data_IF_176680069621
#
_entry.id   IF_176680069621
#
_cell.length_a   1.000
_cell.length_b   1.000
_cell.length_c   1.000
_cell.angle_alpha   90.00
_cell.angle_beta   90.00
_cell.angle_gamma   90.00
#
_symmetry.space_group_name_H-M   'P 1'
#
loop_
_entity.id
_entity.type
_entity.pdbx_description
1 polymer ?
#
# COMPACT_ATOMS: atom_id res chain seq x y z
N UNK A 1 -0.60 -3.46 -8.25
CA UNK A 1 -0.71 -4.49 -7.20
C UNK A 1 -1.32 -5.46 -7.99
N UNK A 2 -2.05 -6.03 -8.77
CA UNK A 2 -2.77 -6.97 -9.45
C UNK A 2 -1.58 -7.89 -10.30
N UNK A 3 -0.48 -7.45 -11.36
CA UNK A 3 0.70 -7.86 -11.48
C UNK A 3 1.62 -8.07 -10.80
N UNK A 4 1.66 -7.45 -9.80
CA UNK A 4 2.65 -7.71 -8.51
C UNK A 4 2.00 -9.41 -7.94
N UNK A 5 0.78 -9.28 -7.44
CA UNK A 5 0.41 -10.92 -6.96
C UNK A 5 0.34 -11.65 -8.15
N UNK A 6 0.08 -11.95 -9.13
CA UNK A 6 0.24 -12.57 -10.01
C UNK A 6 1.72 -13.07 -10.10
N UNK A 7 2.42 -12.05 -10.24
CA UNK A 7 3.96 -12.50 -10.21
C UNK A 7 4.66 -13.51 -9.25
N UNK A 8 4.06 -13.06 -7.65
CA UNK A 8 4.64 -13.44 -6.50
C UNK A 8 3.27 -14.61 -6.16
N UNK A 9 2.44 -15.52 -6.75
CA UNK A 9 1.59 -16.55 -6.58
C UNK A 9 0.57 -16.19 -5.24
N UNK A 10 0.40 -14.82 -4.75
CA UNK A 10 -0.26 -14.51 -3.86
C UNK A 10 -1.77 -13.75 -4.15
N UNK A 11 -2.10 -13.96 -2.81
CA UNK A 11 -3.64 -13.52 -3.27
C UNK A 11 -4.04 -11.97 -2.42
N UNK A 12 -4.95 -11.41 -2.15
CA UNK A 12 -4.94 -10.12 -1.58
C UNK A 12 -5.09 -10.68 -0.03
N UNK A 13 -5.72 -11.93 -0.09
CA UNK A 13 -5.90 -12.39 1.67
C UNK A 13 -4.95 -12.69 1.93
N UNK A 14 -3.47 -12.66 1.52
CA UNK A 14 -2.38 -13.27 1.59
C UNK A 14 -1.45 -12.07 2.42
N UNK A 15 -1.94 -10.72 2.41
CA UNK A 15 -1.06 -9.74 2.37
C UNK A 15 -2.13 -9.16 4.06
N UNK A 16 -1.27 -9.42 4.71
CA UNK A 16 -1.66 -8.18 5.97
C UNK A 16 -2.23 -6.94 6.06
N UNK A 17 -1.33 -6.02 5.24
CA UNK A 17 -1.52 -4.69 5.21
C UNK A 17 -1.15 -4.13 4.15
N UNK A 18 -1.76 -2.95 3.33
CA UNK A 18 -1.70 -2.19 2.43
C UNK A 18 -0.92 -0.56 3.25
N UNK A 19 -0.58 -0.21 2.13
CA UNK A 19 0.14 1.26 1.95
C UNK A 19 -0.24 1.88 1.03
N UNK A 20 -1.40 2.65 0.56
CA UNK A 20 -1.87 2.96 -0.64
C UNK A 20 -1.78 4.40 -0.88
N UNK A 21 -0.92 5.34 -1.68
CA UNK A 21 -1.06 6.49 -1.63
C UNK A 21 -1.87 7.21 -1.97
N UNK A 22 -3.05 7.81 -0.99
CA UNK A 22 -3.70 8.68 -1.46
C UNK A 22 -3.07 10.07 -1.95
N UNK A 23 -3.09 9.75 -3.84
CA UNK A 23 -2.76 11.02 -4.11
C UNK A 23 -3.95 11.84 -4.64
N UNK A 24 -5.51 11.14 -4.50
CA UNK A 24 -6.70 11.30 -4.59
C UNK A 24 -7.77 10.86 -4.09
N UNK A 25 -8.52 10.90 -2.66
CA UNK A 25 -9.57 10.03 -2.66
C UNK A 25 -10.12 9.15 -3.01
N UNK A 26 -10.71 10.23 -4.09
CA UNK A 26 -11.51 8.84 -5.02
C UNK A 26 -10.63 7.85 -5.84
N UNK A 27 -9.84 8.25 -6.30
CA UNK A 27 -8.70 7.20 -6.13
C UNK A 27 -8.56 5.71 -5.47
N UNK A 28 -8.03 6.55 -4.84
CA UNK A 28 -7.69 5.32 -3.30
C UNK A 28 -8.80 4.35 -3.27
N UNK A 29 -10.01 4.95 -3.31
CA UNK A 29 -11.28 4.10 -2.69
C UNK A 29 -11.75 3.36 -3.54
N UNK A 30 -11.54 3.60 -5.18
CA UNK A 30 -11.41 3.25 -6.77
C UNK A 30 -10.93 1.36 -6.56
N UNK A 31 -9.89 2.04 -5.94
CA UNK A 31 -8.63 1.06 -5.80
C UNK A 31 -8.97 0.14 -4.50
N UNK A 32 -9.42 -0.07 -3.65
CA UNK A 32 -9.52 -0.52 -2.91
C UNK A 32 -11.00 -1.84 -2.90
N UNK A 33 -11.87 -0.88 -3.61
CA UNK A 33 -13.02 -1.90 -3.95
C UNK A 33 -12.26 -2.57 -5.08
N UNK A 34 -11.74 -1.99 -6.32
CA UNK A 34 -11.42 -2.89 -7.09
C UNK A 34 -10.62 -4.36 -6.97
N UNK A 35 -9.66 -4.17 -6.20
CA UNK A 35 -8.70 -4.92 -5.51
C UNK A 35 -9.34 -5.99 -4.21
N UNK A 36 -10.67 -5.39 -3.73
CA UNK A 36 -11.52 -5.88 -3.26
C UNK A 36 -11.13 -6.50 -1.42
N UNK A 37 -10.04 -5.62 -1.66
CA UNK A 37 -9.10 -4.93 -0.21
C UNK A 37 -10.33 -4.77 1.49
N UNK A 38 -9.85 -5.11 2.23
CA UNK A 38 -10.53 -4.74 3.21
C UNK A 38 -9.55 -3.63 3.65
N UNK A 39 -11.04 -2.29 3.92
CA UNK A 39 -10.30 -1.03 4.01
C UNK A 39 -9.80 -0.39 5.62
N UNK A 40 -9.85 -1.71 6.30
CA UNK A 40 -9.36 -1.70 7.29
C UNK A 40 -7.73 -2.14 7.87
N UNK A 41 -7.03 -2.69 6.83
CA UNK A 41 -5.76 -3.03 5.62
C UNK A 41 -5.44 -1.88 4.96
N UNK A 42 -5.75 -0.80 5.14
CA UNK A 42 -4.88 0.26 4.39
C UNK A 42 -4.91 1.48 5.12
N UNK A 43 -3.75 1.64 5.00
CA UNK A 43 -3.06 3.01 5.61
C UNK A 43 -3.19 3.06 6.62
N UNK A 44 -3.47 2.00 7.94
CA UNK A 44 -3.00 1.90 9.39
C UNK A 44 -3.06 3.07 9.97
N UNK A 45 -2.33 3.82 9.77
CA UNK A 45 -1.35 5.12 10.67
C UNK A 45 -2.40 6.34 9.79
N UNK A 46 -2.58 6.38 9.14
CA UNK A 46 -3.22 7.28 7.96
C UNK A 46 -2.33 7.82 6.51
N UNK A 47 -2.65 8.04 5.63
CA UNK A 47 -2.02 8.40 4.77
C UNK A 47 -2.30 9.97 3.76
N UNK A 48 -1.53 9.70 2.66
CA UNK A 48 -1.45 11.41 2.23
C UNK A 48 -2.75 12.34 2.00
N UNK A 49 -3.68 12.53 2.61
CA UNK A 49 -4.78 13.18 2.67
C UNK A 49 -4.47 13.99 4.42
N UNK A 50 -3.92 12.68 5.08
CA UNK A 50 -3.64 13.44 6.32
C UNK A 50 -2.37 14.08 6.31
N UNK A 51 -1.18 13.65 6.01
CA UNK A 51 -0.05 13.94 6.33
C UNK A 51 0.95 14.40 4.94
N UNK A 52 0.18 14.97 4.12
CA UNK A 52 0.86 15.01 2.77
C UNK A 52 2.05 14.36 1.81
N UNK A 53 1.57 14.70 0.60
CA UNK A 53 2.72 13.78 -0.43
C UNK A 53 3.79 14.50 -1.19
N UNK A 54 5.15 14.71 -0.29
CA UNK A 54 6.47 14.94 -1.01
C UNK A 54 6.82 14.24 -1.65
N UNK A 55 7.38 14.95 -2.87
CA UNK A 55 7.64 14.68 -3.89
C UNK A 55 9.00 13.86 -3.78
N UNK A 56 9.56 12.31 -4.44
CA UNK A 56 10.95 11.78 -4.05
C UNK A 56 10.76 11.36 -2.49
N UNK A 57 9.36 11.49 -1.90
CA UNK A 57 9.34 10.83 -0.13
C UNK A 57 8.20 10.09 -0.07
N UNK A 58 7.34 10.25 -0.68
CA UNK A 58 5.93 8.93 0.14
C UNK A 58 6.66 7.88 -0.58
N UNK A 59 7.13 6.99 -1.68
CA UNK A 59 7.58 5.40 -1.55
C UNK A 59 8.60 5.24 -0.10
N UNK A 60 9.45 5.70 -0.23
CA UNK A 60 10.13 5.75 1.24
C UNK A 60 9.30 5.47 2.37
N UNK A 61 8.83 6.23 2.74
CA UNK A 61 7.60 7.16 4.08
C UNK A 61 7.10 5.81 4.29
N UNK A 62 6.49 5.26 3.25
CA UNK A 62 5.20 4.54 3.29
C UNK A 62 6.00 3.17 3.59
N UNK A 63 6.95 2.63 2.73
CA UNK A 63 7.82 1.26 3.19
C UNK A 63 8.01 1.23 4.79
N UNK A 64 8.40 2.55 5.35
CA UNK A 64 8.81 2.31 6.35
C UNK A 64 7.95 2.56 7.97
N UNK A 65 6.62 3.29 7.04
CA UNK A 65 5.39 3.11 7.77
C UNK A 65 4.96 1.89 8.13
N UNK A 66 4.46 0.72 6.91
CA UNK A 66 4.58 -0.09 6.31
C UNK A 66 5.18 -1.41 7.60
N UNK A 67 6.54 -1.18 7.53
CA UNK A 67 7.35 -1.93 8.19
C UNK A 67 7.15 -2.08 9.59
N UNK A 68 7.05 -0.89 9.89
CA UNK A 68 6.84 -0.58 11.20
C UNK A 68 5.43 -1.08 11.74
N UNK A 69 4.10 -0.66 11.02
CA UNK A 69 2.92 -1.25 11.13
C UNK A 69 2.51 -2.80 10.97
N UNK A 70 3.06 -3.45 10.39
CA UNK A 70 3.67 -4.98 10.17
C UNK A 70 4.19 -5.48 11.77
N UNK A 71 5.76 -5.05 11.95
CA UNK A 71 6.44 -5.36 13.15
C UNK A 71 5.39 -4.88 14.52
N UNK A 72 4.69 -3.58 15.06
CA UNK A 72 3.35 -3.64 16.02
C UNK A 72 2.35 -4.52 15.95
N UNK A 73 1.95 -5.35 15.03
CA UNK A 73 0.89 -5.98 14.64
C UNK A 73 1.43 -7.73 14.51
N UNK A 74 2.39 -7.99 14.62
CA UNK A 74 3.25 -9.26 14.36
C UNK A 74 2.69 -10.03 13.31
N UNK A 75 2.51 -9.10 12.01
CA UNK A 75 2.22 -10.09 10.55
C UNK A 75 3.39 -9.63 9.57
N UNK A 76 3.76 -10.56 8.59
CA UNK A 76 4.66 -10.91 8.23
C UNK A 76 5.10 -10.06 6.32
N UNK A 77 3.55 -9.59 5.92
CA UNK A 77 3.80 -9.35 4.90
C UNK A 77 2.66 -8.07 4.76
N UNK A 78 3.05 -7.05 3.41
CA UNK A 78 2.53 -5.90 3.30
C UNK A 78 2.81 -5.51 1.70
N UNK A 79 1.96 -4.62 1.32
CA UNK A 79 2.54 -4.36 -0.16
C UNK A 79 2.15 -2.07 -0.21
N UNK A 80 2.96 -1.98 0.01
CA UNK A 80 3.34 -0.42 -0.46
C UNK A 80 2.55 0.21 -2.16
N UNK A 81 1.87 0.90 -2.53
CA UNK A 81 1.30 0.80 -3.78
C UNK A 81 1.39 2.39 -4.31
N UNK A 82 1.42 3.05 -4.91
CA UNK A 82 0.99 4.52 -5.58
C UNK A 82 1.07 4.40 -7.22
N UNK A 83 0.63 5.56 -7.00
CA UNK A 83 0.41 6.02 -8.54
C UNK A 83 1.66 6.63 -8.91
N UNK A 84 2.73 6.70 -10.33
CA UNK A 84 3.27 7.66 -10.89
C UNK A 84 3.07 8.15 -11.64
N UNK A 85 3.77 9.25 -12.48
CA UNK A 85 3.98 10.71 -13.58
C UNK A 85 3.39 9.21 -14.91
N UNK A 86 2.66 10.00 -15.79
CA UNK A 86 2.26 8.99 -16.83
C UNK A 86 1.12 8.39 -16.86
N UNK A 87 0.29 8.46 -15.60
CA UNK A 87 -0.60 7.70 -15.58
C UNK A 87 -0.06 5.68 -15.57
N UNK A 88 0.94 5.76 -14.56
CA UNK A 88 1.61 4.58 -14.42
C UNK A 88 1.22 4.20 -12.90
N UNK A 89 1.32 2.90 -12.36
CA UNK A 89 1.06 2.70 -11.15
C UNK A 89 2.89 1.85 -10.66
N UNK A 90 3.22 1.70 -9.82
CA UNK A 90 3.91 1.05 -9.18
C UNK A 90 3.66 0.24 -7.41
N UNK A 91 3.88 -0.92 -7.28
CA UNK A 91 3.54 -1.77 -6.65
C UNK A 91 5.19 -2.76 -6.15
N UNK A 92 5.38 -2.51 -4.54
CA UNK A 92 6.39 -3.52 -4.04
C UNK A 92 5.66 -4.32 -2.95
N UNK A 93 6.16 -5.60 -2.75
CA UNK A 93 5.47 -6.35 -1.71
C UNK A 93 6.65 -6.06 -0.64
N UNK A 94 6.71 -5.95 0.55
CA UNK A 94 7.55 -5.86 1.92
C UNK A 94 7.33 -7.28 2.60
N UNK A 95 8.34 -7.91 2.97
CA UNK A 95 8.11 -9.05 4.09
C UNK A 95 8.88 -8.32 5.50
N UNK A 96 8.21 -9.10 6.73
CA UNK A 96 9.17 -8.32 7.41
C UNK A 96 10.03 -9.84 8.41
N UNK A 97 11.27 -10.46 8.22
CA UNK A 97 12.11 -11.09 9.18
C UNK A 97 11.52 -11.58 10.18
#
# INVERSE_FOLDING_TARGET
TRRLLDKTGLTVDDIALFELNEAFGSQAVYCIEELGIDPERVNPNGGALAIGHPLGVSGTRMAGTLLRALDERGEQRGIVTMCVGGAMGAAALVERS
#
